data_IF_560142087191
#
_entry.id   IF_560142087191
#
_cell.length_a   1.000
_cell.length_b   1.000
_cell.length_c   1.000
_cell.angle_alpha   90.00
_cell.angle_beta   90.00
_cell.angle_gamma   90.00
#
_symmetry.space_group_name_H-M   'P 1'
#
loop_
_entity.id
_entity.type
_entity.pdbx_description
1 polymer ?
#
# COMPACT_ATOMS: atom_id res chain seq x y z
N UNK A 1 -3.35 22.55 -33.43
CA UNK A 1 -3.85 21.31 -32.71
C UNK A 1 -4.50 21.61 -31.52
N UNK A 2 -6.11 21.50 -32.08
CA UNK A 2 -6.79 21.78 -30.77
C UNK A 2 -7.07 20.50 -29.97
N UNK A 3 -6.25 20.43 -28.63
CA UNK A 3 -6.40 19.45 -27.56
C UNK A 3 -7.95 19.60 -27.37
N UNK A 4 -8.47 18.39 -27.97
CA UNK A 4 -9.69 17.87 -27.66
C UNK A 4 -10.49 17.67 -26.12
N UNK A 5 -11.33 17.99 -26.10
CA UNK A 5 -11.69 18.45 -24.51
C UNK A 5 -12.03 16.40 -23.83
N UNK A 6 -11.77 15.62 -24.62
CA UNK A 6 -11.45 14.40 -24.28
C UNK A 6 -10.30 14.08 -23.66
N UNK A 7 -9.52 14.86 -24.30
CA UNK A 7 -7.68 14.87 -24.09
C UNK A 7 -7.42 15.01 -22.24
N UNK A 8 -8.34 16.62 -22.39
CA UNK A 8 -8.21 16.92 -21.12
C UNK A 8 -9.01 16.60 -19.79
N UNK A 9 -10.04 15.73 -20.44
CA UNK A 9 -10.72 14.64 -19.26
C UNK A 9 -9.85 13.90 -19.02
N UNK A 10 -9.21 12.94 -20.15
CA UNK A 10 -8.33 11.85 -19.45
C UNK A 10 -7.15 12.17 -18.84
N UNK A 11 -6.60 13.02 -19.20
CA UNK A 11 -5.38 13.79 -18.51
C UNK A 11 -5.93 13.55 -16.87
N UNK A 12 -6.67 14.63 -16.72
CA UNK A 12 -7.61 14.63 -14.98
C UNK A 12 -7.90 13.64 -14.92
N UNK A 13 -8.65 12.90 -15.19
CA UNK A 13 -8.73 11.41 -14.74
C UNK A 13 -7.59 10.69 -13.96
N UNK A 14 -6.18 10.43 -14.97
CA UNK A 14 -5.08 10.05 -15.37
C UNK A 14 -4.63 10.40 -14.05
N UNK A 15 -4.77 11.47 -14.10
CA UNK A 15 -3.85 12.49 -12.78
C UNK A 15 -4.40 12.41 -11.04
N UNK A 16 -5.74 12.01 -11.32
CA UNK A 16 -5.78 11.68 -10.22
C UNK A 16 -6.56 10.48 -9.59
N UNK A 17 -6.35 9.51 -10.67
CA UNK A 17 -6.40 8.10 -10.45
C UNK A 17 -6.12 7.57 -9.48
N UNK A 18 -4.19 7.71 -8.87
CA UNK A 18 -3.82 7.20 -7.62
C UNK A 18 -3.99 7.66 -6.88
N UNK A 19 -4.78 9.24 -6.32
CA UNK A 19 -5.53 9.51 -5.19
C UNK A 19 -6.14 8.74 -4.81
N UNK A 20 -7.51 8.69 -6.18
CA UNK A 20 -8.73 8.07 -5.83
C UNK A 20 -8.30 6.27 -5.29
N UNK A 21 -7.50 6.06 -5.89
CA UNK A 21 -7.47 4.49 -5.27
C UNK A 21 -7.03 4.54 -4.15
N UNK A 22 -5.96 5.46 -4.01
CA UNK A 22 -5.35 5.11 -2.25
C UNK A 22 -6.56 5.29 -1.28
N UNK A 23 -7.34 6.66 -1.60
CA UNK A 23 -8.12 7.02 -0.47
C UNK A 23 -9.43 6.07 -0.75
N UNK A 24 -9.91 5.13 -2.02
CA UNK A 24 -10.11 3.56 -2.07
C UNK A 24 -10.10 2.66 -0.80
N UNK A 25 -9.04 2.25 -1.02
CA UNK A 25 -8.13 1.17 -0.13
C UNK A 25 -8.20 1.73 1.03
N UNK A 26 -7.64 2.70 1.21
CA UNK A 26 -8.20 2.99 2.73
C UNK A 26 -9.05 3.36 3.70
N UNK A 27 -10.54 3.60 2.91
CA UNK A 27 -11.98 3.20 3.44
C UNK A 27 -12.22 2.17 3.52
N UNK A 28 -11.95 0.97 2.46
CA UNK A 28 -12.30 -0.53 2.35
C UNK A 28 -11.74 -1.44 3.54
N UNK A 29 -10.57 -0.49 3.79
CA UNK A 29 -9.44 -1.27 5.21
C UNK A 29 -10.47 -1.17 6.03
N UNK A 30 -10.48 0.30 6.34
CA UNK A 30 -11.26 1.34 7.64
C UNK A 30 -12.55 0.58 7.94
N UNK A 31 -13.74 -0.06 6.31
CA UNK A 31 -15.02 -0.58 6.87
C UNK A 31 -14.27 -2.20 7.53
N UNK A 32 -13.92 -2.66 6.66
CA UNK A 32 -13.59 -3.83 6.89
C UNK A 32 -12.64 -3.89 8.74
N UNK A 33 -11.91 -3.12 8.72
CA UNK A 33 -11.63 -3.13 10.19
C UNK A 33 -12.78 -3.37 11.24
N UNK A 34 -14.00 -1.71 11.21
CA UNK A 34 -14.85 -1.00 12.08
C UNK A 34 -15.63 -2.55 11.99
N UNK A 35 -15.96 -3.45 10.79
CA UNK A 35 -17.03 -4.56 11.35
C UNK A 35 -16.40 -5.52 12.05
N UNK A 36 -15.32 -6.03 11.90
CA UNK A 36 -14.10 -6.33 12.56
C UNK A 36 -14.09 -6.01 14.18
N UNK A 37 -13.89 -5.28 14.39
CA UNK A 37 -14.30 -4.28 15.74
C UNK A 37 -15.35 -4.57 16.44
N UNK A 38 -16.29 -4.17 15.85
CA UNK A 38 -17.68 -4.64 16.11
C UNK A 38 -17.98 -5.63 16.47
N UNK A 39 -17.72 -6.62 16.02
CA UNK A 39 -17.96 -8.17 15.52
C UNK A 39 -16.92 -8.56 17.28
N UNK A 40 -15.86 -8.06 17.34
CA UNK A 40 -14.89 -8.68 18.41
C UNK A 40 -14.52 -7.58 19.61
N UNK A 41 -15.34 -6.59 19.93
CA UNK A 41 -15.26 -5.73 20.73
C UNK A 41 -16.27 -6.12 21.71
N UNK A 42 -17.42 -6.66 21.80
CA UNK A 42 -18.29 -7.03 22.67
C UNK A 42 -18.04 -8.54 22.79
N UNK A 43 -17.25 -9.61 22.35
CA UNK A 43 -16.73 -10.23 23.11
C UNK A 43 -15.65 -10.15 23.92
N UNK A 44 -14.68 -9.32 24.01
CA UNK A 44 -13.68 -9.39 24.60
C UNK A 44 -14.10 -8.35 25.85
N UNK A 45 -15.19 -7.45 25.86
CA UNK A 45 -15.40 -6.35 26.79
C UNK A 45 -16.74 -6.74 26.88
N UNK A 46 -18.03 -7.46 27.31
CA UNK A 46 -19.10 -7.63 27.76
C UNK A 46 -19.74 -6.07 28.68
N UNK A 47 -18.65 -6.29 29.23
CA UNK A 47 -19.03 -5.55 30.53
C UNK A 47 -19.41 -3.85 30.23
N UNK A 48 -18.46 -3.27 29.50
CA UNK A 48 -18.64 -1.67 29.31
C UNK A 48 -19.28 -0.65 28.39
N UNK A 49 -19.79 -1.17 27.97
CA UNK A 49 -21.19 -0.59 27.08
C UNK A 49 -22.05 -1.54 26.23
N UNK A 50 -22.87 -1.29 27.28
CA UNK A 50 -24.44 -2.31 27.26
C UNK A 50 -24.89 -1.47 25.34
N UNK A 51 -25.42 -2.73 24.59
CA UNK A 51 -25.85 -2.21 23.73
C UNK A 51 -26.66 -1.56 22.66
N UNK A 52 -27.50 -1.37 24.29
CA UNK A 52 -28.90 -0.02 24.06
C UNK A 52 -27.95 1.59 24.23
N UNK A 53 -26.90 1.86 24.86
CA UNK A 53 -25.97 2.38 25.16
C UNK A 53 -25.36 2.94 23.61
N UNK A 54 -24.77 1.93 22.73
CA UNK A 54 -24.37 2.23 21.40
C UNK A 54 -25.29 2.71 20.65
N UNK A 55 -26.71 2.96 20.66
CA UNK A 55 -27.75 3.53 19.56
C UNK A 55 -27.81 5.01 20.28
N UNK A 56 -28.02 5.57 21.52
CA UNK A 56 -28.73 6.66 22.11
C UNK A 56 -26.94 7.53 21.92
N UNK A 57 -25.67 6.85 22.32
CA UNK A 57 -24.37 7.56 22.57
C UNK A 57 -23.85 7.87 21.21
N UNK A 58 -24.37 7.90 20.01
CA UNK A 58 -24.40 7.56 18.33
C UNK A 58 -22.79 8.91 18.73
N UNK A 59 -22.91 9.80 18.78
CA UNK A 59 -22.04 10.72 18.31
C UNK A 59 -20.13 10.27 18.80
N UNK A 60 -20.38 10.16 20.40
CA UNK A 60 -19.24 9.83 21.06
C UNK A 60 -18.52 8.43 21.40
N UNK A 61 -19.17 7.67 21.87
CA UNK A 61 -18.48 5.91 21.14
C UNK A 61 -18.24 5.98 19.94
N UNK A 62 -19.29 6.31 18.74
CA UNK A 62 -18.79 5.81 18.02
C UNK A 62 -17.46 6.61 17.49
N UNK A 63 -17.23 8.21 17.57
CA UNK A 63 -15.89 8.69 17.70
C UNK A 63 -14.70 7.62 18.14
N UNK A 64 -14.98 7.49 19.53
CA UNK A 64 -13.78 6.42 20.73
C UNK A 64 -13.47 5.12 19.43
N UNK A 65 -14.55 4.12 18.83
CA UNK A 65 -14.60 3.56 18.04
C UNK A 65 -13.65 3.63 16.66
N UNK A 66 -13.82 4.70 16.40
CA UNK A 66 -13.37 5.14 15.03
C UNK A 66 -11.76 5.28 14.91
N UNK A 67 -11.57 5.79 16.48
CA UNK A 67 -10.16 6.66 16.52
C UNK A 67 -9.26 5.38 16.87
N UNK A 68 -10.17 4.44 17.74
CA UNK A 68 -9.66 3.23 17.87
C UNK A 68 -9.03 2.36 16.43
N UNK A 69 -9.88 2.21 15.55
CA UNK A 69 -9.81 2.06 14.29
C UNK A 69 -8.24 2.36 13.32
N UNK A 70 -8.76 3.62 13.81
CA UNK A 70 -7.81 4.29 13.44
C UNK A 70 -6.05 4.49 13.26
N UNK A 71 -5.90 4.26 14.57
CA UNK A 71 -4.25 3.96 15.62
C UNK A 71 -4.32 2.45 15.25
N UNK A 72 -5.23 1.71 15.01
CA UNK A 72 -4.61 0.25 14.60
C UNK A 72 -4.23 0.21 13.19
N UNK A 73 -4.87 1.26 12.21
CA UNK A 73 -4.48 0.84 10.80
C UNK A 73 -3.14 1.46 10.99
N UNK A 74 -3.24 2.73 11.48
CA UNK A 74 -1.97 3.47 11.46
C UNK A 74 -0.15 2.66 12.34
N UNK A 75 -0.63 1.46 13.35
CA UNK A 75 -0.16 0.43 14.31
C UNK A 75 0.22 -0.20 13.02
N UNK A 76 -1.11 -0.76 12.07
CA UNK A 76 -0.62 -2.47 11.63
C UNK A 76 0.42 -2.15 9.61
N UNK A 77 -0.27 -0.88 9.39
CA UNK A 77 1.16 -0.15 8.61
C UNK A 77 2.31 0.07 8.94
N UNK A 78 2.52 0.59 9.97
CA UNK A 78 3.85 0.99 10.58
C UNK A 78 4.75 0.06 10.94
N UNK A 79 4.07 -1.27 11.10
CA UNK A 79 4.37 -2.62 12.04
C UNK A 79 4.70 -3.64 10.64
N UNK A 80 3.72 -3.20 9.64
CA UNK A 80 4.32 -4.18 8.52
C UNK A 80 5.17 -3.48 7.97
N UNK A 81 5.68 -2.18 6.99
CA UNK A 81 6.63 -1.07 7.47
C UNK A 81 8.07 -1.93 7.53
N UNK A 82 8.23 -2.05 9.40
CA UNK A 82 8.99 -2.03 9.74
C UNK A 82 9.78 -3.89 9.56
N UNK A 83 8.23 -4.44 9.40
CA UNK A 83 8.83 -5.93 9.18
C UNK A 83 9.56 -6.08 7.62
N UNK A 84 8.96 -5.49 7.03
CA UNK A 84 9.61 -5.41 5.33
C UNK A 84 10.81 -4.38 5.17
N UNK A 85 11.28 -3.67 6.03
CA UNK A 85 12.69 -3.04 6.35
C UNK A 85 13.24 -3.58 6.94
N UNK A 86 13.57 -4.88 7.41
CA UNK A 86 13.82 -5.88 7.64
C UNK A 86 14.67 -7.33 6.72
N UNK A 87 15.58 -7.57 7.08
CA UNK A 87 16.27 -8.61 5.91
C UNK A 87 15.08 -9.71 6.02
N UNK A 88 14.57 -10.09 7.27
CA UNK A 88 13.97 -11.11 7.32
C UNK A 88 12.53 -11.39 6.55
N UNK A 89 11.78 -9.62 7.11
CA UNK A 89 10.42 -9.84 6.05
C UNK A 89 10.81 -9.23 4.53
N UNK A 90 12.07 -9.03 4.09
CA UNK A 90 12.60 -8.53 2.35
C UNK A 90 12.27 -10.09 1.93
N UNK A 91 12.86 -11.23 2.62
CA UNK A 91 13.13 -12.51 2.28
C UNK A 91 11.60 -13.07 2.04
N UNK A 92 10.60 -12.85 3.19
CA UNK A 92 9.98 -14.06 3.09
C UNK A 92 8.78 -13.03 1.98
N UNK A 93 8.57 -12.17 1.93
CA UNK A 93 8.04 -11.19 0.78
C UNK A 93 8.76 -11.69 -0.71
N UNK A 94 9.80 -11.59 -0.80
CA UNK A 94 10.21 -12.30 -2.05
C UNK A 94 9.55 -13.38 -2.49
N UNK A 95 9.29 -14.29 -1.54
CA UNK A 95 9.39 -15.96 -1.08
C UNK A 95 7.67 -16.12 -1.66
N UNK A 96 6.96 -15.40 -0.80
CA UNK A 96 5.62 -15.11 -1.06
C UNK A 96 5.25 -14.73 -2.63
N UNK A 97 5.79 -13.40 -3.07
CA UNK A 97 5.27 -13.37 -4.35
C UNK A 97 6.07 -14.08 -5.09
N UNK A 98 7.08 -15.04 -5.60
CA UNK A 98 7.45 -15.68 -6.43
C UNK A 98 6.89 -17.10 -6.19
N UNK A 99 5.85 -17.77 -4.88
CA UNK A 99 5.45 -18.91 -4.53
C UNK A 99 4.06 -18.93 -4.79
N UNK A 100 3.54 -17.65 -4.58
CA UNK A 100 1.93 -17.60 -4.48
C UNK A 100 1.76 -16.16 -5.68
N UNK A 101 1.94 -15.87 -5.56
CA UNK A 101 1.48 -14.10 -6.42
C UNK A 101 1.75 -14.22 -8.18
N UNK A 102 2.91 -14.34 -8.22
CA UNK A 102 3.39 -15.14 -9.61
C UNK A 102 2.80 -16.54 -10.12
N UNK A 103 2.44 -17.81 -9.57
CA UNK A 103 1.76 -18.49 -10.02
C UNK A 103 -0.06 -18.67 -10.58
N UNK A 104 -0.28 -17.23 -10.02
CA UNK A 104 -2.14 -16.85 -10.29
C UNK A 104 -2.10 -16.57 -11.46
N UNK A 105 -2.70 -17.39 -12.65
CA UNK A 105 -2.30 -16.99 -13.94
C UNK A 105 -3.33 -15.21 -14.18
N UNK A 106 -4.12 -15.02 -13.55
CA UNK A 106 -4.76 -13.72 -13.44
C UNK A 106 -4.19 -12.57 -12.70
N UNK A 107 -3.51 -12.88 -11.53
CA UNK A 107 -2.85 -11.73 -10.61
C UNK A 107 -1.60 -11.60 -10.88
N UNK A 108 -0.60 -12.48 -11.49
CA UNK A 108 0.71 -12.40 -11.63
C UNK A 108 1.11 -10.98 -12.62
N UNK A 109 0.35 -10.64 -13.78
CA UNK A 109 0.41 -9.52 -14.59
C UNK A 109 0.47 -8.36 -14.26
N UNK A 110 -0.73 -8.25 -13.39
CA UNK A 110 -1.03 -7.07 -12.50
C UNK A 110 0.57 -6.91 -11.64
N UNK A 111 0.63 -8.13 -10.09
CA UNK A 111 1.39 -7.58 -9.63
C UNK A 111 2.62 -7.43 -10.04
N UNK A 112 3.43 -8.13 -11.34
CA UNK A 112 4.48 -7.92 -11.88
C UNK A 112 4.08 -6.38 -12.11
N UNK A 113 3.53 -5.85 -13.54
CA UNK A 113 3.43 -4.23 -13.41
C UNK A 113 3.54 -3.46 -12.74
N UNK A 114 2.71 -3.77 -11.16
CA UNK A 114 2.83 -2.80 -10.06
C UNK A 114 4.10 -2.73 -9.70
N UNK A 115 4.94 -3.99 -9.10
CA UNK A 115 5.68 -3.85 -8.82
C UNK A 115 7.18 -3.37 -9.85
N UNK A 116 7.50 -3.86 -10.80
CA UNK A 116 8.11 -2.92 -12.08
C UNK A 116 7.93 -1.57 -11.53
N UNK A 117 6.84 -0.83 -12.01
CA UNK A 117 6.35 0.64 -11.71
C UNK A 117 7.51 1.24 -10.01
N UNK A 118 7.20 0.47 -9.19
CA UNK A 118 7.68 0.90 -7.86
C UNK A 118 8.89 0.51 -7.56
N UNK A 119 9.57 -0.21 -7.99
CA UNK A 119 10.89 -0.71 -8.07
C UNK A 119 11.62 0.58 -8.82
N UNK A 120 11.62 0.76 -10.18
CA UNK A 120 11.85 1.81 -11.20
C UNK A 120 11.84 3.25 -10.27
N UNK A 121 10.36 4.03 -9.38
CA UNK A 121 10.31 4.73 -8.84
C UNK A 121 11.16 5.07 -7.66
N UNK A 122 11.50 3.95 -6.89
CA UNK A 122 11.89 3.88 -5.53
C UNK A 122 13.30 3.43 -5.65
N UNK A 123 13.44 2.70 -6.83
CA UNK A 123 15.12 2.16 -6.98
C UNK A 123 16.14 3.28 -7.97
N UNK A 124 15.43 3.65 -8.27
CA UNK A 124 16.40 5.32 -9.40
C UNK A 124 17.01 6.09 -8.68
N UNK A 125 16.90 6.37 -7.25
CA UNK A 125 18.23 6.97 -6.54
C UNK A 125 19.48 6.07 -6.27
N UNK A 126 19.34 4.75 -6.82
CA UNK A 126 20.48 4.21 -6.39
C UNK A 126 21.45 3.79 -7.54
N UNK A 127 21.57 4.71 -8.45
CA UNK A 127 22.44 4.42 -9.48
C UNK A 127 23.35 6.00 -9.21
N UNK A 128 24.27 5.24 -7.81
CA UNK A 128 26.05 5.92 -7.96
C UNK A 128 26.19 5.93 -9.62
N UNK A 129 26.42 7.15 -10.10
CA UNK A 129 26.89 7.12 -11.44
C UNK A 129 28.46 6.75 -11.22
N UNK A 130 28.72 5.40 -12.25
CA UNK A 130 29.99 5.27 -11.96
C UNK A 130 30.23 5.68 -13.08
N UNK A 131 31.12 6.29 -13.26
CA UNK A 131 32.18 7.15 -13.96
C UNK A 131 32.41 6.27 -15.50
N UNK A 132 32.08 6.18 -16.18
CA UNK A 132 32.29 5.42 -17.37
C UNK A 132 33.35 6.05 -17.91
N UNK A 133 35.24 5.35 -16.99
CA UNK A 133 36.11 5.65 -17.87
C UNK A 133 36.51 5.06 -19.07
N UNK A 134 36.66 5.87 -20.68
CA UNK A 134 36.97 5.32 -21.81
C UNK A 134 38.57 4.61 -21.50
N UNK A 135 38.88 3.07 -21.66
CA UNK A 135 40.08 2.53 -21.49
C UNK A 135 39.93 2.24 -23.04
N UNK A 136 41.41 2.87 -23.96
CA UNK A 136 41.33 2.83 -25.51
C UNK A 136 42.32 1.24 -25.39
N UNK A 137 42.04 0.19 -26.13
CA UNK A 137 42.61 -0.89 -26.37
C UNK A 137 42.72 -1.15 -28.22
N UNK A 138 43.55 -1.98 -28.42
CA UNK A 138 44.83 -2.04 -27.71
C UNK A 138 45.78 -0.84 -27.47
N UNK A 139 46.84 -1.30 -26.78
CA UNK A 139 47.69 -0.24 -26.52
C UNK A 139 49.19 -0.71 -27.13
N UNK A 140 49.45 0.59 -28.15
CA UNK A 140 50.64 0.76 -29.03
C UNK A 140 52.00 0.28 -28.27
N UNK A 141 52.08 -0.92 -28.46
CA UNK A 141 53.61 -1.31 -27.36
C UNK A 141 53.02 -2.68 -26.98
N UNK A 142 52.23 -3.06 -26.86
CA UNK A 142 51.42 -4.87 -26.25
C UNK A 142 50.90 -5.57 -27.99
#
# INVERSE_FOLDING_TARGET
MRKSLRNYFITGLLTLLPLAVTIFVLVWVFQKLNGLLTRLVPLFIPTLIPSSLMAEAGGLISMGVKILAFLIILGAITLFGFFTSRVVGRKILDFLEKKVFFKIPLVSPIYRTLKEINDVFFIGKKYIFKRVVMLEYPRRGV
#
